data_IF_305058677934
#
_entry.id   IF_305058677934
#
_cell.length_a   1.000
_cell.length_b   1.000
_cell.length_c   1.000
_cell.angle_alpha   90.00
_cell.angle_beta   90.00
_cell.angle_gamma   90.00
#
_symmetry.space_group_name_H-M   'P 1'
#
loop_
_entity.id
_entity.type
_entity.pdbx_description
1 polymer ?
#
# COMPACT_ATOMS: atom_id res chain seq x y z
N UNK A 1 -14.66 -7.27 11.42
CA UNK A 1 -14.21 -8.47 11.15
C UNK A 1 -13.00 -8.93 10.47
N UNK A 2 -12.62 -10.04 11.24
CA UNK A 2 -11.11 -10.36 10.79
C UNK A 2 -10.78 -10.04 10.02
N UNK A 3 -11.11 -9.92 8.61
CA UNK A 3 -10.52 -9.78 6.90
C UNK A 3 -9.79 -8.29 7.37
N UNK A 4 -10.81 -7.09 7.65
CA UNK A 4 -10.58 -6.06 7.70
C UNK A 4 -9.13 -5.75 8.45
N UNK A 5 -8.70 -6.52 9.71
CA UNK A 5 -7.84 -6.57 10.71
C UNK A 5 -6.53 -7.14 9.68
N UNK A 6 -6.68 -8.27 9.20
CA UNK A 6 -5.75 -8.86 8.57
C UNK A 6 -5.48 -8.33 7.02
N UNK A 7 -5.76 -7.37 6.20
CA UNK A 7 -6.08 -6.94 5.40
C UNK A 7 -5.07 -5.19 5.45
N UNK A 8 -5.69 -4.49 7.03
CA UNK A 8 -4.79 -3.26 7.23
C UNK A 8 -3.52 -4.05 8.01
N UNK A 9 -3.45 -4.81 8.06
CA UNK A 9 -1.89 -5.45 8.48
C UNK A 9 -1.10 -5.45 7.54
N UNK A 10 -1.06 -6.65 6.34
CA UNK A 10 -0.92 -6.99 5.40
C UNK A 10 -0.54 -5.25 4.66
N UNK A 11 -1.03 -4.54 4.53
CA UNK A 11 -1.22 -3.37 4.21
C UNK A 11 0.15 -2.56 4.80
N UNK A 12 -0.42 -2.27 6.05
CA UNK A 12 0.75 -1.85 6.88
C UNK A 12 2.56 -2.14 6.69
N UNK A 13 2.39 -3.60 6.81
CA UNK A 13 3.66 -4.80 6.65
C UNK A 13 4.39 -4.10 5.31
N UNK A 14 3.72 -4.35 4.38
CA UNK A 14 4.33 -3.76 2.90
C UNK A 14 4.39 -2.05 3.38
N UNK A 15 3.80 -1.44 3.57
CA UNK A 15 4.41 0.18 3.45
C UNK A 15 5.16 0.25 4.12
N UNK A 16 5.56 -0.50 5.90
CA UNK A 16 6.86 -0.45 6.57
C UNK A 16 7.95 -0.75 5.93
N UNK A 17 8.19 -1.95 5.07
CA UNK A 17 9.28 -2.33 4.55
C UNK A 17 9.24 -1.32 3.32
N UNK A 18 8.40 -0.83 2.65
CA UNK A 18 8.46 -0.12 2.00
C UNK A 18 9.48 0.05 0.57
N UNK A 19 10.68 0.62 0.02
CA UNK A 19 11.67 1.04 -0.97
C UNK A 19 12.90 0.34 -0.23
N UNK A 20 12.67 -0.47 1.08
CA UNK A 20 13.69 -0.99 1.52
C UNK A 20 14.06 -2.68 0.64
N UNK A 21 12.53 -3.30 0.31
CA UNK A 21 12.78 -4.46 -0.38
C UNK A 21 11.95 -4.43 -2.05
N UNK A 22 12.44 -5.61 -2.56
CA UNK A 22 11.62 -5.65 -3.68
C UNK A 22 11.76 -7.12 -4.44
N UNK A 23 10.32 -7.42 -4.51
CA UNK A 23 10.53 -9.22 -4.91
C UNK A 23 11.03 -9.08 -6.06
N UNK A 24 11.68 -10.37 -6.59
CA UNK A 24 12.54 -10.61 -7.51
C UNK A 24 11.86 -12.06 -8.24
N UNK A 25 11.79 -12.27 -9.52
CA UNK A 25 11.41 -13.33 -9.55
C UNK A 25 11.58 -13.47 -11.41
N UNK A 26 12.82 -13.74 -11.94
CA UNK A 26 13.42 -14.02 -13.38
C UNK A 26 14.20 -12.59 -13.49
N UNK A 27 13.70 -11.66 -14.40
CA UNK A 27 13.39 -10.52 -14.56
C UNK A 27 12.64 -9.14 -14.10
N UNK A 28 11.99 -9.75 -13.96
CA UNK A 28 10.56 -9.59 -13.06
C UNK A 28 10.88 -9.02 -11.30
N UNK A 29 10.09 -7.34 -11.31
CA UNK A 29 10.27 -7.38 -10.08
C UNK A 29 9.27 -6.23 -9.53
N UNK A 30 8.63 -6.84 -8.31
CA UNK A 30 7.44 -5.95 -7.59
C UNK A 30 7.62 -5.42 -6.09
N UNK A 31 7.44 -4.06 -6.14
CA UNK A 31 7.48 -3.21 -4.97
C UNK A 31 6.72 -3.63 -3.71
N UNK A 32 7.34 -3.36 -2.42
CA UNK A 32 6.56 -3.71 -1.54
C UNK A 32 5.32 -2.85 -1.18
N UNK A 33 4.29 -2.47 -2.37
CA UNK A 33 3.13 -1.54 -2.11
C UNK A 33 1.67 -2.04 -2.68
N UNK A 34 1.21 -1.93 -1.44
CA UNK A 34 -0.48 -2.34 -1.13
C UNK A 34 -1.28 -1.85 -1.15
N UNK A 35 -2.77 -1.35 -2.30
CA UNK A 35 -4.00 -0.64 -2.03
C UNK A 35 -5.03 -1.53 -1.41
N UNK A 36 -5.82 -1.45 -0.23
CA UNK A 36 -6.57 -1.89 0.41
C UNK A 36 -8.02 -0.95 0.47
N UNK A 37 -9.04 -1.12 0.11
CA UNK A 37 -9.99 -0.68 0.09
C UNK A 37 -10.88 -1.97 1.32
N UNK A 38 -11.13 -1.94 2.43
CA UNK A 38 -12.19 -2.12 3.17
C UNK A 38 -13.46 -1.69 3.20
N UNK A 39 -14.33 -2.83 2.34
CA UNK A 39 -15.78 -2.75 2.24
C UNK A 39 -16.91 -2.93 3.01
N UNK A 40 -17.73 -2.14 3.08
CA UNK A 40 -19.07 -1.99 3.75
C UNK A 40 -20.43 -1.12 4.40
N UNK A 41 -21.10 -1.37 4.94
CA UNK A 41 -22.00 -0.71 5.16
C UNK A 41 -22.00 0.10 6.07
N UNK A 42 -22.49 1.61 6.72
CA UNK A 42 -22.02 2.17 7.57
C UNK A 42 -21.72 1.53 9.28
N UNK A 43 -21.12 1.62 10.14
CA UNK A 43 -20.67 0.89 11.67
C UNK A 43 -20.15 -0.55 11.28
N UNK A 44 -20.01 -0.85 10.26
CA UNK A 44 -19.62 -2.32 9.54
C UNK A 44 -18.15 -2.54 10.51
N UNK A 45 -17.51 -1.66 11.44
CA UNK A 45 -16.23 -2.23 11.84
C UNK A 45 -15.26 -1.59 11.18
N UNK A 46 -14.84 -1.03 10.07
CA UNK A 46 -14.13 -0.59 9.39
C UNK A 46 -12.76 0.34 9.98
N UNK A 47 -13.25 1.40 10.58
CA UNK A 47 -12.25 2.17 10.83
C UNK A 47 -11.58 2.01 12.59
N UNK A 48 -12.72 0.89 13.34
CA UNK A 48 -12.05 0.53 14.36
C UNK A 48 -11.28 -0.66 13.95
N UNK A 49 -10.81 -1.65 13.24
CA UNK A 49 -10.43 -2.52 12.51
C UNK A 49 -8.84 -1.69 12.63
N UNK A 50 -9.29 -0.32 11.48
CA UNK A 50 -7.88 0.29 11.29
C UNK A 50 -7.08 0.91 12.43
N UNK A 51 -7.67 1.36 13.36
CA UNK A 51 -7.23 2.70 14.19
C UNK A 51 -6.08 1.50 15.11
N UNK A 52 -5.90 0.24 15.58
CA UNK A 52 -4.78 -0.38 16.14
C UNK A 52 -3.78 0.20 15.26
N UNK A 53 -3.49 -0.58 13.48
CA UNK A 53 -2.40 0.30 12.78
C UNK A 53 -2.17 1.49 12.91
N UNK A 54 -3.02 2.67 13.05
CA UNK A 54 -2.86 4.03 13.11
C UNK A 54 -2.05 4.61 14.30
N UNK A 55 -2.65 3.65 15.12
CA UNK A 55 -2.10 3.81 16.43
C UNK A 55 -0.54 3.41 16.54
N UNK A 56 -0.17 2.24 15.92
CA UNK A 56 1.08 1.50 15.83
C UNK A 56 2.02 2.33 15.43
N UNK A 57 1.33 2.61 13.79
CA UNK A 57 2.89 3.88 13.25
C UNK A 57 2.74 5.05 13.85
N UNK A 58 1.50 5.75 14.63
CA UNK A 58 1.85 7.24 15.38
C UNK A 58 3.12 6.79 16.51
N UNK A 59 3.28 5.49 17.58
CA UNK A 59 4.23 5.39 18.31
C UNK A 59 5.61 5.33 17.36
N UNK A 60 5.72 4.68 15.84
CA UNK A 60 6.88 4.48 15.18
C UNK A 60 7.34 6.00 14.52
N UNK A 61 6.45 6.57 13.99
CA UNK A 61 6.83 8.06 14.25
C UNK A 61 7.62 8.59 15.50
N UNK A 62 6.99 8.54 16.50
CA UNK A 62 7.42 9.28 17.58
C UNK A 62 8.84 8.91 18.14
N UNK A 63 9.03 7.56 17.75
CA UNK A 63 10.21 6.80 18.01
C UNK A 63 11.16 7.39 17.35
N UNK A 64 11.25 7.49 16.12
CA UNK A 64 11.87 7.96 14.82
C UNK A 64 12.10 9.23 15.00
N UNK A 65 10.62 10.44 15.26
CA UNK A 65 11.36 12.14 15.76
C UNK A 65 11.93 11.94 16.79
N UNK A 66 12.45 11.24 17.68
CA UNK A 66 13.34 11.48 18.55
C UNK A 66 14.65 10.98 18.18
N UNK A 67 14.55 9.83 17.14
CA UNK A 67 15.86 9.88 16.32
C UNK A 67 16.56 10.66 15.87
N UNK A 68 15.57 11.19 14.80
CA UNK A 68 16.13 11.85 13.84
C UNK A 68 16.61 13.55 14.71
N UNK A 69 15.51 14.12 15.52
CA UNK A 69 15.73 15.22 16.44
C UNK A 69 17.28 15.31 17.33
N UNK A 70 18.06 14.01 17.08
CA UNK A 70 19.07 13.85 18.37
C UNK A 70 19.97 14.04 17.33
N UNK A 71 19.80 13.90 16.36
CA UNK A 71 20.99 14.09 15.07
C UNK A 71 20.84 15.54 14.47
N UNK A 72 19.62 16.03 13.99
CA UNK A 72 19.18 17.17 13.19
C UNK A 72 17.95 17.44 14.31
N UNK A 73 17.97 18.66 14.78
CA UNK A 73 16.93 19.16 15.77
C UNK A 73 16.30 19.83 14.50
N UNK A 74 16.47 20.41 13.68
CA UNK A 74 15.46 21.40 12.20
C UNK A 74 15.61 19.91 11.57
N UNK A 75 15.64 19.22 11.62
CA UNK A 75 15.24 17.87 10.40
C UNK A 75 13.20 17.91 10.53
N UNK A 76 12.82 17.79 9.11
CA UNK A 76 11.15 17.04 8.87
C UNK A 76 11.28 16.72 10.09
N UNK A 77 10.04 16.17 10.19
CA UNK A 77 9.58 14.76 11.55
C UNK A 77 9.45 13.76 10.23
N UNK A 78 9.29 12.21 10.70
CA UNK A 78 9.34 11.10 9.51
C UNK A 78 7.91 10.98 9.25
N UNK A 79 7.18 11.18 8.24
CA UNK A 79 6.10 10.61 7.80
C UNK A 79 5.54 9.53 7.35
N UNK A 80 6.16 8.40 8.01
CA UNK A 80 5.47 7.21 7.91
C UNK A 80 3.61 6.91 6.99
N UNK A 81 2.84 8.05 8.36
CA UNK A 81 1.70 7.90 7.76
C UNK A 81 1.02 9.52 7.10
N UNK A 82 0.31 9.67 6.24
CA UNK A 82 0.11 10.28 5.31
C UNK A 82 -1.73 10.48 5.45
N UNK A 83 -2.64 11.25 6.14
CA UNK A 83 -3.91 11.73 5.96
C UNK A 83 -4.47 11.85 4.76
N UNK A 84 -5.74 12.65 4.99
CA UNK A 84 -6.31 13.42 3.53
C UNK A 84 -5.21 14.37 3.05
N UNK A 85 -4.30 14.20 1.66
CA UNK A 85 -3.32 15.30 0.95
C UNK A 85 -3.74 15.43 -0.19
N UNK A 86 -3.56 16.38 -0.91
CA UNK A 86 -3.06 16.22 -2.32
C UNK A 86 -2.05 15.68 -3.27
N UNK A 87 -2.22 15.66 -4.48
CA UNK A 87 -1.14 14.85 -4.88
C UNK A 87 0.26 15.60 -5.01
N UNK A 88 0.32 16.68 -5.00
CA UNK A 88 1.39 17.91 -5.35
C UNK A 88 2.44 17.82 -3.73
N UNK A 89 1.25 17.52 -2.70
CA UNK A 89 2.00 17.89 -1.53
C UNK A 89 2.66 16.36 -1.46
N UNK A 90 1.70 15.37 -1.52
CA UNK A 90 2.21 14.14 -1.25
C UNK A 90 3.96 13.80 -2.45
N UNK A 91 3.48 14.24 -3.36
CA UNK A 91 5.16 14.59 -4.12
C UNK A 91 6.36 15.02 -3.22
N UNK A 92 5.90 16.07 -2.64
CA UNK A 92 6.82 17.03 -1.49
C UNK A 92 7.40 15.97 -0.34
N UNK A 93 6.34 15.19 0.28
CA UNK A 93 6.08 14.18 1.30
C UNK A 93 7.39 13.06 0.89
N UNK A 94 6.83 12.39 -0.08
CA UNK A 94 7.36 10.99 -1.25
C UNK A 94 8.90 11.48 -1.29
N UNK A 95 9.28 12.31 -1.74
CA UNK A 95 10.59 13.34 -1.95
C UNK A 95 11.62 13.11 -0.92
N UNK A 96 11.17 13.38 0.26
CA UNK A 96 11.74 13.38 1.18
C UNK A 96 11.51 12.24 2.16
N UNK A 97 11.18 11.20 2.08
CA UNK A 97 10.72 10.16 2.47
C UNK A 97 10.97 8.72 1.74
N UNK A 98 12.24 8.18 1.61
CA UNK A 98 12.79 7.52 0.90
C UNK A 98 12.21 5.30 0.79
N UNK A 99 11.75 5.50 1.98
CA UNK A 99 10.96 4.12 1.78
C UNK A 99 9.47 4.34 1.62
N UNK A 100 9.17 5.84 1.59
CA UNK A 100 7.71 5.95 0.87
C UNK A 100 6.69 5.90 2.41
N UNK A 101 5.34 5.57 1.83
CA UNK A 101 4.52 6.52 3.47
C UNK A 101 3.09 5.28 2.44
N UNK A 102 2.43 5.42 3.45
CA UNK A 102 0.82 5.07 3.79
C UNK A 102 -0.11 5.42 4.41
N UNK A 103 -0.88 6.05 3.18
CA UNK A 103 -2.51 6.52 3.17
C UNK A 103 -2.82 6.18 3.90
N UNK A 104 -3.81 6.52 4.81
CA UNK A 104 -5.01 6.24 5.86
C UNK A 104 -5.78 6.82 5.81
N UNK A 105 -7.44 6.44 5.29
CA UNK A 105 -8.16 7.20 5.01
C UNK A 105 -9.50 6.47 5.27
N UNK A 106 -10.51 6.83 6.58
CA UNK A 106 -11.48 6.25 6.70
C UNK A 106 -12.45 6.34 6.09
N UNK A 107 -12.47 7.28 5.02
CA UNK A 107 -13.60 7.06 4.00
C UNK A 107 -13.05 7.47 2.65
N UNK A 108 -12.44 6.52 1.48
CA UNK A 108 -11.75 6.10 0.34
C UNK A 108 -12.50 8.05 -0.40
N UNK A 109 -14.30 7.82 -0.96
CA UNK A 109 -14.86 8.08 -1.64
C UNK A 109 -13.98 9.59 -2.34
N UNK A 110 -13.70 10.32 -1.14
CA UNK A 110 -12.82 11.88 -1.40
C UNK A 110 -12.14 11.56 -2.46
N UNK A 111 -11.15 10.41 -2.08
CA UNK A 111 -9.76 10.11 -2.77
C UNK A 111 -10.20 9.63 -3.93
N UNK A 112 -10.51 8.65 -4.16
CA UNK A 112 -11.73 8.14 -5.26
C UNK A 112 -12.53 9.22 -6.29
N UNK A 113 -12.78 10.18 -6.02
CA UNK A 113 -13.20 11.13 -6.36
C UNK A 113 -12.01 12.11 -7.23
N UNK A 114 -10.53 12.44 -6.59
CA UNK A 114 -9.56 12.98 -6.15
C UNK A 114 -8.84 12.47 -7.41
N UNK A 115 -8.57 10.75 -7.60
CA UNK A 115 -7.85 10.20 -8.50
C UNK A 115 -8.19 10.50 -10.06
N UNK A 116 -10.08 10.68 -10.23
CA UNK A 116 -10.77 11.35 -11.30
C UNK A 116 -10.20 12.37 -11.94
N UNK A 117 -9.12 13.23 -11.49
CA UNK A 117 -8.62 14.65 -12.08
C UNK A 117 -8.08 14.05 -13.11
N UNK A 118 -7.41 15.12 -14.37
CA UNK A 118 -6.47 14.64 -14.97
C UNK A 118 -5.15 14.56 -14.32
N UNK A 119 -4.02 13.90 -14.81
CA UNK A 119 -2.95 14.19 -14.42
C UNK A 119 -2.60 13.62 -12.56
N UNK A 120 -3.82 13.54 -11.63
CA UNK A 120 -3.80 12.93 -10.72
C UNK A 120 -4.05 11.37 -10.44
N UNK A 121 -4.82 10.45 -11.42
CA UNK A 121 -4.51 9.30 -11.69
C UNK A 121 -3.07 9.09 -11.86
N UNK A 122 -2.87 9.62 -12.77
CA UNK A 122 -1.25 8.51 -13.29
C UNK A 122 -0.44 8.80 -12.25
N UNK A 123 -0.43 9.95 -11.28
CA UNK A 123 0.35 10.00 -9.82
C UNK A 123 0.39 8.43 -9.58
N UNK A 124 -0.95 8.43 -9.24
CA UNK A 124 -1.35 7.22 -8.07
C UNK A 124 -1.18 6.31 -9.18
N UNK A 125 -0.93 5.86 -10.03
CA UNK A 125 -0.98 4.88 -11.00
C UNK A 125 0.75 4.30 -10.67
N UNK A 126 1.57 6.00 -10.41
CA UNK A 126 2.89 5.31 -10.84
C UNK A 126 3.36 5.20 -9.26
N UNK A 127 2.81 5.64 -7.96
CA UNK A 127 2.77 5.22 -7.03
C UNK A 127 2.49 4.30 -6.79
N UNK A 128 1.77 3.32 -7.25
CA UNK A 128 1.37 2.03 -6.89
C UNK A 128 2.70 1.20 -7.27
N UNK A 129 3.41 1.70 -8.67
CA UNK A 129 4.47 1.05 -9.85
C UNK A 129 6.03 1.14 -8.87
N UNK A 130 5.74 2.05 -7.78
CA UNK A 130 7.32 1.94 -7.01
C UNK A 130 8.65 2.36 -7.94
N UNK A 131 8.36 3.01 -8.93
CA UNK A 131 9.70 3.19 -9.77
C UNK A 131 9.70 5.10 -10.26
N UNK A 132 10.63 5.48 -10.51
CA UNK A 132 10.99 6.74 -10.06
C UNK A 132 10.21 7.61 -10.98
N UNK A 133 9.94 9.13 -10.10
CA UNK A 133 9.51 10.07 -10.65
C UNK A 133 9.96 11.69 -10.59
N UNK A 134 9.73 12.01 -11.74
CA UNK A 134 10.42 13.43 -11.82
C UNK A 134 8.94 14.43 -11.87
N UNK A 135 9.44 15.45 -11.26
CA UNK A 135 8.43 16.56 -10.89
C UNK A 135 8.68 17.91 -11.40
N UNK A 136 8.75 18.40 -12.55
CA UNK A 136 9.17 19.42 -13.34
C UNK A 136 7.72 20.59 -13.01
N UNK A 137 8.73 21.77 -12.35
CA UNK A 137 8.25 23.28 -12.16
C UNK A 137 8.40 24.48 -12.33
N UNK A 138 7.88 25.08 -13.07
CA UNK A 138 8.37 26.21 -14.10
C UNK A 138 8.96 27.23 -12.74
N UNK A 139 10.13 27.65 -12.88
CA UNK A 139 11.10 28.24 -12.27
C UNK A 139 11.42 27.39 -11.42
N UNK A 140 11.29 26.49 -10.66
CA UNK A 140 12.24 25.89 -9.65
C UNK A 140 13.11 24.28 -10.50
N UNK A 141 13.90 23.50 -9.74
CA UNK A 141 14.84 22.81 -9.95
C UNK A 141 14.10 21.40 -9.82
N UNK A 142 14.22 20.53 -10.60
CA UNK A 142 13.45 19.15 -11.13
C UNK A 142 13.28 18.58 -9.36
N UNK A 143 12.43 18.33 -8.98
CA UNK A 143 11.91 17.21 -7.94
C UNK A 143 11.96 15.68 -8.41
N UNK A 144 13.22 14.87 -7.97
CA UNK A 144 13.74 13.86 -8.53
C UNK A 144 13.10 12.90 -7.09
N UNK A 145 11.99 12.28 -7.25
CA UNK A 145 11.72 10.71 -6.30
C UNK A 145 12.37 9.47 -7.18
N UNK A 146 13.34 9.00 -6.39
CA UNK A 146 14.23 8.12 -7.09
C UNK A 146 13.23 6.44 -7.08
N UNK A 147 12.09 6.32 -5.93
CA UNK A 147 11.50 5.04 -5.87
C UNK A 147 9.91 5.60 -5.29
N UNK A 148 9.20 6.24 -6.31
CA UNK A 148 7.48 6.74 -5.41
C UNK A 148 6.76 5.22 -4.80
N UNK A 149 6.93 5.65 -4.00
CA UNK A 149 6.10 4.78 -3.17
C UNK A 149 4.99 4.49 -2.34
N UNK A 150 3.70 4.58 -2.31
CA UNK A 150 2.55 5.05 -1.43
C UNK A 150 2.13 3.47 -1.88
N UNK A 151 1.59 3.28 -0.51
CA UNK A 151 0.35 1.83 0.04
C UNK A 151 -0.65 2.97 0.07
N UNK A 152 -1.94 2.29 0.32
CA UNK A 152 -3.19 2.71 0.86
C UNK A 152 -4.17 1.83 1.13
N UNK A 153 -4.75 2.65 2.30
CA UNK A 153 -5.71 1.57 3.27
C UNK A 153 -6.62 2.36 3.74
N UNK A 154 -7.73 2.31 3.24
CA UNK A 154 -8.95 2.93 3.79
C UNK A 154 -10.67 2.14 3.60
N UNK A 155 -11.10 2.50 4.81
CA UNK A 155 -12.59 2.38 4.36
C UNK A 155 -13.68 2.81 3.51
N UNK A 156 -14.62 2.12 2.57
CA UNK A 156 -15.66 2.94 1.65
C UNK A 156 -16.91 2.07 1.77
N UNK A 157 -17.60 2.31 0.85
CA UNK A 157 -18.91 1.37 1.02
C UNK A 157 -18.93 0.81 -0.35
N UNK A 158 -20.01 -0.02 -0.53
CA UNK A 158 -19.97 -0.98 -2.05
C UNK A 158 -20.61 0.07 -2.85
N UNK A 159 -21.25 1.35 -3.07
CA UNK A 159 -21.28 2.04 -3.90
C UNK A 159 -20.70 2.61 -4.74
N UNK A 160 -19.87 3.31 -3.58
CA UNK A 160 -18.63 3.93 -3.72
C UNK A 160 -17.55 2.84 -4.72
N UNK A 161 -17.40 1.77 -4.19
CA UNK A 161 -16.33 0.81 -5.64
C UNK A 161 -17.20 0.16 -6.80
N UNK A 162 -18.58 0.54 -6.35
CA UNK A 162 -19.61 -0.04 -7.83
C UNK A 162 -19.19 1.71 -9.02
N UNK A 163 -19.26 2.72 -8.50
CA UNK A 163 -18.90 4.00 -8.93
C UNK A 163 -17.34 4.08 -9.83
N UNK A 164 -16.65 3.46 -9.14
CA UNK A 164 -14.95 3.72 -9.19
C UNK A 164 -15.28 2.62 -10.41
N UNK A 165 -15.47 1.31 -10.36
CA UNK A 165 -15.85 0.38 -11.07
C UNK A 165 -16.27 0.66 -12.49
N UNK A 166 -17.50 0.82 -12.47
CA UNK A 166 -18.21 1.40 -13.86
C UNK A 166 -17.81 2.50 -14.41
N UNK A 167 -16.67 3.62 -13.73
CA UNK A 167 -16.35 4.56 -14.60
C UNK A 167 -15.49 4.27 -15.63
N UNK A 168 -15.97 4.90 -17.04
CA UNK A 168 -15.15 4.71 -17.65
C UNK A 168 -13.75 5.05 -18.11
N UNK A 169 -13.43 6.20 -17.41
CA UNK A 169 -11.67 6.19 -16.70
C UNK A 169 -11.34 5.54 -16.18
N UNK A 170 -10.19 5.36 -15.23
CA UNK A 170 -9.84 5.05 -13.76
C UNK A 170 -9.78 3.29 -13.79
N UNK A 171 -9.83 3.07 -14.85
CA UNK A 171 -9.86 1.07 -14.78
C UNK A 171 -8.80 0.95 -14.58
N UNK A 172 -6.89 1.40 -14.95
CA UNK A 172 -5.84 1.08 -14.38
C UNK A 172 -5.90 1.43 -12.69
N UNK A 173 -6.85 2.64 -12.53
CA UNK A 173 -6.35 2.69 -10.94
C UNK A 173 -7.51 2.11 -9.97
N UNK A 174 -8.41 1.10 -10.38
CA UNK A 174 -9.34 0.37 -9.51
C UNK A 174 -8.85 -0.83 -9.77
N UNK A 175 -8.35 -1.29 -10.93
CA UNK A 175 -7.54 -3.18 -11.16
C UNK A 175 -6.55 -3.21 -10.02
N UNK A 176 -5.91 -1.90 -8.99
CA UNK A 176 -4.97 -2.21 -8.41
C UNK A 176 -5.23 -2.35 -6.78
N UNK A 177 -6.54 -2.04 -6.33
CA UNK A 177 -7.02 -2.08 -5.00
C UNK A 177 -7.42 -3.75 -4.74
N UNK A 178 -6.67 -4.28 -3.37
CA UNK A 178 -7.42 -5.26 -2.99
C UNK A 178 -8.48 -4.93 -2.31
N UNK A 179 -9.80 -5.65 -2.95
CA UNK A 179 -10.97 -5.24 -2.07
C UNK A 179 -11.39 -6.26 -1.05
N UNK A 180 -12.09 -5.69 0.05
CA UNK A 180 -12.23 -6.38 0.95
C UNK A 180 -13.46 -6.43 1.46
N UNK A 181 -14.50 -7.15 1.22
CA UNK A 181 -16.18 -7.45 0.86
C UNK A 181 -16.21 -8.51 2.32
N UNK A 182 -15.88 -8.54 2.94
CA UNK A 182 -16.58 -9.62 3.90
C UNK A 182 -18.29 -9.82 4.29
N UNK A 183 -18.41 -10.42 4.85
CA UNK A 183 -20.03 -10.95 5.30
C UNK A 183 -20.51 -10.14 6.60
N UNK A 184 -21.47 -9.36 6.72
CA UNK A 184 -22.10 -8.60 7.85
C UNK A 184 -21.55 -9.57 9.09
N UNK A 185 -20.49 -9.16 9.87
CA UNK A 185 -20.34 -9.85 11.41
C UNK A 185 -21.06 -9.22 12.46
N UNK A 186 -22.75 -9.87 13.11
CA UNK A 186 -23.53 -10.23 14.25
C UNK A 186 -22.80 -10.22 15.10
N UNK A 187 -23.14 -9.92 16.18
CA UNK A 187 -22.63 -9.91 17.73
C UNK A 187 -21.07 -9.62 17.86
N UNK A 188 -20.75 -8.90 17.25
CA UNK A 188 -19.15 -8.03 17.41
C UNK A 188 -19.09 -7.49 19.13
N UNK A 189 -18.06 -8.56 19.60
CA UNK A 189 -17.62 -7.95 20.83
C UNK A 189 -16.31 -7.24 21.13
N UNK A 190 -16.36 -6.59 21.34
CA UNK A 190 -14.75 -5.79 21.35
C UNK A 190 -13.75 -6.19 21.48
N UNK A 191 -12.78 -6.43 22.06
CA UNK A 191 -11.85 -7.08 22.69
C UNK A 191 -11.81 -6.03 23.50
N UNK A 192 -11.64 -6.45 24.83
CA UNK A 192 -10.89 -5.61 26.29
C UNK A 192 -9.62 -5.13 26.34
N UNK A 193 -9.06 -6.21 25.84
CA UNK A 193 -6.85 -5.61 25.87
C UNK A 193 -6.87 -6.42 24.42
N UNK A 194 -5.78 -6.11 24.17
CA UNK A 194 -5.23 -6.69 22.50
C UNK A 194 -4.23 -6.73 22.89
N UNK A 195 -3.00 -7.83 23.27
CA UNK A 195 -1.35 -7.74 23.03
C UNK A 195 -0.76 -7.26 21.42
N UNK A 196 -0.23 -6.36 21.74
CA UNK A 196 0.65 -5.81 20.26
C UNK A 196 1.97 -5.85 20.79
N UNK A 197 2.60 -6.57 21.86
CA UNK A 197 3.81 -6.34 21.63
C UNK A 197 4.76 -7.39 20.48
N UNK A 198 4.32 -8.47 20.03
CA UNK A 198 5.29 -9.11 18.64
C UNK A 198 4.37 -8.46 17.26
N UNK A 199 3.14 -8.05 17.34
CA UNK A 199 3.05 -6.97 16.39
C UNK A 199 4.21 -5.70 16.20
N UNK A 200 4.15 -4.75 17.24
CA UNK A 200 5.35 -3.96 17.29
C UNK A 200 6.43 -4.60 17.47
N UNK A 201 7.26 -5.16 17.90
CA UNK A 201 8.32 -5.69 17.39
C UNK A 201 8.46 -6.35 16.42
N UNK A 202 7.35 -6.78 15.28
CA UNK A 202 7.48 -7.07 14.19
C UNK A 202 7.50 -5.49 12.99
N UNK A 203 6.95 -4.92 13.41
CA UNK A 203 6.34 -3.49 12.61
C UNK A 203 7.93 -2.64 12.51
N UNK A 204 8.90 -2.63 13.91
CA UNK A 204 10.21 -2.17 14.08
C UNK A 204 10.94 -3.03 12.94
N UNK A 205 11.29 -4.21 13.36
CA UNK A 205 12.33 -4.69 12.50
C UNK A 205 11.60 -4.69 10.99
N UNK A 206 10.17 -4.36 10.27
CA UNK A 206 10.10 -4.25 9.00
C UNK A 206 10.32 -2.88 8.82
N UNK A 207 10.33 -1.56 9.74
CA UNK A 207 10.50 -0.40 9.29
C UNK A 207 12.51 -0.23 9.23
N UNK A 208 12.66 -0.84 10.39
CA UNK A 208 14.48 -1.19 10.22
C UNK A 208 15.00 -1.55 9.17
N UNK A 209 14.42 -2.04 8.09
CA UNK A 209 15.13 -2.76 6.67
C UNK A 209 15.68 -1.27 6.02
N UNK A 210 16.77 -1.43 5.67
CA UNK A 210 17.33 -0.34 5.18
C UNK A 210 17.57 -0.52 3.19
N UNK A 211 17.31 0.31 2.69
CA UNK A 211 18.40 0.59 1.28
C UNK A 211 19.45 0.28 1.33
N UNK A 212 20.10 -0.70 0.54
CA UNK A 212 21.46 -0.70 0.40
C UNK A 212 22.04 0.22 -1.04
N UNK A 213 23.10 1.06 -0.29
CA UNK A 213 23.46 2.18 -1.29
C UNK A 213 22.33 3.30 -1.82
N UNK A 214 20.86 3.56 -1.37
CA UNK A 214 20.14 3.91 -1.89
C UNK A 214 18.98 3.44 -2.86
N UNK A 215 19.53 2.08 -3.08
CA UNK A 215 18.49 1.34 -4.00
C UNK A 215 17.78 0.19 -3.04
N UNK A 216 16.91 -0.46 -3.16
CA UNK A 216 16.04 -0.94 -2.59
C UNK A 216 16.73 -2.64 -2.83
N UNK A 217 17.11 -3.50 -1.66
CA UNK A 217 17.28 -4.68 -1.76
C UNK A 217 17.04 -6.00 -2.07
N UNK A 218 17.15 -6.83 -3.39
CA UNK A 218 16.15 -7.21 -4.31
C UNK A 218 16.10 -8.76 -3.61
N UNK A 219 14.64 -9.20 -3.11
CA UNK A 219 14.35 -10.84 -2.53
C UNK A 219 13.88 -11.40 -3.97
N UNK A 220 15.27 -12.61 -4.23
CA UNK A 220 14.85 -13.38 -4.95
C UNK A 220 13.76 -14.53 -4.48
N UNK A 221 12.91 -15.23 -5.18
CA UNK A 221 12.14 -16.35 -4.87
C UNK A 221 12.87 -17.17 -4.71
N UNK A 222 12.89 -18.30 -3.68
CA UNK A 222 13.47 -20.00 -3.94
C UNK A 222 12.91 -20.40 -5.20
N UNK A 223 14.14 -21.60 -5.97
CA UNK A 223 14.10 -22.13 -6.82
C UNK A 223 12.12 -23.16 -6.91
N UNK A 224 11.91 -23.54 -5.28
CA UNK A 224 10.70 -24.20 -5.43
C UNK A 224 9.57 -23.27 -5.42
N UNK A 225 9.88 -21.91 -4.88
CA UNK A 225 8.62 -20.83 -4.77
C UNK A 225 8.57 -19.99 -6.51
N UNK A 226 9.94 -19.62 -7.51
CA UNK A 226 10.00 -19.81 -8.40
C UNK A 226 8.81 -20.93 -9.47
N UNK A 227 8.73 -22.16 -9.23
CA UNK A 227 7.97 -23.24 -9.87
C UNK A 227 6.87 -23.19 -9.08
N UNK A 228 6.01 -22.71 -8.46
CA UNK A 228 4.92 -22.49 -7.73
C UNK A 228 4.36 -21.69 -7.99
N UNK A 229 5.21 -20.25 -8.43
CA UNK A 229 4.90 -18.92 -8.83
C UNK A 229 4.42 -19.10 -10.47
N UNK A 230 5.55 -19.69 -11.16
CA UNK A 230 4.77 -20.17 -13.18
C UNK A 230 3.88 -21.23 -12.74
N UNK A 231 3.82 -22.21 -12.11
CA UNK A 231 2.44 -22.88 -12.05
C UNK A 231 1.17 -22.14 -12.15
N UNK A 232 1.08 -21.31 -10.47
CA UNK A 232 0.29 -20.34 -10.37
C UNK A 232 -0.28 -19.55 -11.92
N UNK A 233 0.85 -18.91 -12.22
CA UNK A 233 0.79 -17.91 -13.13
C UNK A 233 0.14 -18.88 -14.86
N UNK A 234 0.72 -19.49 -14.88
CA UNK A 234 0.08 -20.10 -16.03
C UNK A 234 -1.39 -20.43 -16.04
N UNK A 235 -1.91 -21.32 -14.84
CA UNK A 235 -3.05 -21.23 -14.21
C UNK A 235 -3.82 -20.14 -14.66
N UNK A 236 -3.61 -18.95 -13.59
CA UNK A 236 -4.52 -17.79 -13.60
C UNK A 236 -4.27 -17.06 -15.00
N UNK A 237 -3.34 -17.05 -16.09
CA UNK A 237 -3.41 -16.18 -17.41
C UNK A 237 -4.36 -17.68 -18.04
N UNK A 238 -4.46 -18.48 -18.06
CA UNK A 238 -5.49 -19.35 -18.74
C UNK A 238 -7.09 -18.85 -17.95
N UNK A 239 -7.32 -18.36 -17.13
CA UNK A 239 -8.14 -18.12 -16.61
C UNK A 239 -9.01 -16.93 -16.85
N UNK A 240 -7.61 -16.03 -16.90
CA UNK A 240 -8.01 -14.55 -17.06
C UNK A 240 -7.91 -14.75 -18.65
N UNK A 241 -7.66 -15.39 -19.61
CA UNK A 241 -7.82 -15.04 -20.78
C UNK A 241 -9.45 -15.47 -21.12
N UNK A 242 -10.39 -15.99 -20.00
CA UNK A 242 -11.57 -16.32 -20.20
C UNK A 242 -12.54 -15.14 -19.56
N UNK A 243 -11.49 -14.28 -19.26
CA UNK A 243 -12.29 -13.13 -18.35
C UNK A 243 -12.95 -12.06 -19.56
N UNK A 244 -13.21 -11.28 -19.31
CA UNK A 244 -13.97 -10.33 -20.10
C UNK A 244 -14.22 -8.73 -19.06
N UNK A 245 -14.00 -7.53 -19.86
CA UNK A 245 -14.38 -6.33 -19.75
C UNK A 245 -12.79 -5.95 -18.08
N UNK A 246 -14.10 -6.11 -17.04
CA UNK A 246 -13.55 -4.88 -15.61
C UNK A 246 -12.93 -6.51 -15.06
N UNK A 247 -13.20 -7.13 -15.41
CA UNK A 247 -12.66 -8.41 -14.28
C UNK A 247 -11.43 -9.27 -15.05
N UNK A 248 -10.99 -8.67 -16.03
CA UNK A 248 -9.73 -9.44 -17.03
C UNK A 248 -8.64 -8.14 -16.69
N UNK A 249 -9.10 -7.27 -16.54
CA UNK A 249 -8.20 -5.94 -15.89
C UNK A 249 -7.68 -5.95 -14.89
N UNK A 250 -8.60 -6.33 -13.75
CA UNK A 250 -8.35 -6.86 -12.39
C UNK A 250 -7.48 -8.00 -12.65
N UNK A 251 -7.87 -9.08 -12.74
CA UNK A 251 -7.11 -10.35 -13.47
C UNK A 251 -5.82 -10.27 -13.53
N UNK A 252 -5.69 -9.17 -14.73
CA UNK A 252 -3.93 -8.99 -15.40
C UNK A 252 -3.14 -7.68 -14.29
N UNK A 253 -3.77 -7.92 -13.35
CA UNK A 253 -3.02 -7.19 -12.21
C UNK A 253 -2.41 -8.07 -10.86
N UNK A 254 -3.28 -8.90 -10.77
CA UNK A 254 -3.09 -10.05 -9.45
C UNK A 254 -1.79 -11.11 -9.48
N UNK A 255 -1.00 -11.13 -10.95
CA UNK A 255 -0.03 -11.29 -11.33
C UNK A 255 1.28 -10.26 -10.06
N UNK A 256 1.48 -9.33 -10.35
CA UNK A 256 2.43 -8.34 -9.33
C UNK A 256 1.64 -8.81 -7.93
N UNK A 257 0.95 -9.18 -7.92
CA UNK A 257 -0.11 -9.10 -6.16
C UNK A 257 0.50 -9.94 -5.69
N UNK A 258 0.59 -11.65 -6.53
CA UNK A 258 1.41 -12.45 -6.19
C UNK A 258 2.98 -11.88 -5.67
N UNK A 259 3.60 -11.34 -6.22
CA UNK A 259 5.12 -10.86 -5.78
C UNK A 259 5.23 -10.02 -4.49
N UNK A 260 3.51 -9.00 -4.32
CA UNK A 260 3.81 -8.14 -3.51
C UNK A 260 3.66 -8.37 -1.86
N UNK A 261 2.57 -9.62 -1.93
CA UNK A 261 2.20 -10.35 -1.01
C UNK A 261 3.02 -11.39 -0.62
N UNK A 262 4.06 -12.17 -1.27
CA UNK A 262 4.87 -13.10 -1.14
C UNK A 262 5.90 -12.66 -0.13
N UNK A 263 6.48 -11.37 -0.70
CA UNK A 263 7.53 -10.38 -0.51
C UNK A 263 6.70 -9.72 1.14
N UNK A 264 5.31 -9.61 1.28
CA UNK A 264 5.40 -9.26 3.33
C UNK A 264 5.11 -10.63 4.10
N UNK A 265 4.89 -11.72 3.48
CA UNK A 265 4.46 -12.53 4.22
C UNK A 265 5.80 -13.46 4.21
N UNK A 266 6.99 -13.53 3.49
CA UNK A 266 8.09 -13.67 4.09
C UNK A 266 9.08 -13.61 5.08
N UNK A 267 8.85 -12.20 5.18
CA UNK A 267 9.50 -11.54 6.36
C UNK A 267 9.67 -12.17 7.90
N UNK A 268 10.27 -12.21 8.58
CA UNK A 268 10.81 -13.24 9.74
C UNK A 268 10.42 -12.11 10.96
#
# INVERSE_FOLDING_TARGET
PYDYVAASLVTLAAALIGNARVAGFGEWTAPSIIWTANIGSPSAKKSPAMAPFKRAVAVLEAELADEINIEDEDAAPPQIHVGDITPRAAQEVLAANVKGNVLFLDELSAMFTQANRPGAEQFYIESYGGGSYIVNRKGQAPLRIPHLSMSMLGGTQPDTVRDLIESRTNRGFASRWLYVYPDAVTGFQRPIRVDQADAMAAFRRLRGLDLEGGEPLRCELSSEAEDEAEKWLIQHNEESAQAEGLWQQWCGKQDGMLLRYALVLEQP
#
